data_IF_379136327921
#
_entry.id   IF_379136327921
#
_cell.length_a   1.000
_cell.length_b   1.000
_cell.length_c   1.000
_cell.angle_alpha   90.00
_cell.angle_beta   90.00
_cell.angle_gamma   90.00
#
_symmetry.space_group_name_H-M   'P 1'
#
loop_
_entity.id
_entity.type
_entity.pdbx_description
1 polymer ?
#
# COMPACT_ATOMS: atom_id res chain seq x y z
N UNK A 1 16.86 -11.42 30.26
CA UNK A 1 16.59 -11.20 29.14
C UNK A 1 15.51 -9.71 29.60
N UNK A 2 16.56 -8.72 29.52
CA UNK A 2 15.86 -7.47 29.81
C UNK A 2 15.27 -6.96 27.84
N UNK A 3 13.71 -7.12 27.96
CA UNK A 3 13.74 -6.81 26.44
C UNK A 3 14.51 -4.94 26.09
N UNK A 4 15.24 -5.04 24.92
CA UNK A 4 15.83 -3.83 24.93
C UNK A 4 14.41 -2.83 23.96
N UNK A 5 13.84 -1.95 24.38
CA UNK A 5 13.27 -1.15 23.86
C UNK A 5 13.06 -0.56 22.65
N UNK A 6 15.06 -0.13 22.70
CA UNK A 6 15.20 0.27 21.58
C UNK A 6 15.65 -0.90 20.13
N UNK A 7 15.21 -1.91 20.41
CA UNK A 7 15.15 -2.76 19.33
C UNK A 7 13.37 -2.80 19.50
N UNK A 8 12.48 -3.16 20.12
CA UNK A 8 11.15 -3.47 19.92
C UNK A 8 10.89 -2.04 18.89
N UNK A 9 10.92 -0.83 19.31
CA UNK A 9 10.72 0.32 18.45
C UNK A 9 11.51 0.36 16.73
N UNK A 10 12.68 -0.03 16.90
CA UNK A 10 13.37 0.10 15.59
C UNK A 10 12.44 -1.52 15.30
N UNK A 11 11.51 -2.33 15.46
CA UNK A 11 10.93 -3.71 15.13
C UNK A 11 9.80 -2.74 14.56
N UNK A 12 9.02 -1.82 15.32
CA UNK A 12 7.72 -1.33 14.94
C UNK A 12 7.88 -0.54 13.82
N UNK A 13 9.16 0.35 13.58
CA UNK A 13 9.14 1.65 12.60
C UNK A 13 9.48 0.66 11.62
N UNK A 14 10.10 -0.36 11.36
CA UNK A 14 10.24 -0.67 10.28
C UNK A 14 9.13 -1.68 9.50
N UNK A 15 8.53 -2.43 10.71
CA UNK A 15 6.83 -2.89 10.13
C UNK A 15 5.77 -1.97 9.90
N UNK A 16 5.97 -0.71 10.58
CA UNK A 16 4.82 0.54 9.99
C UNK A 16 5.49 0.73 8.37
N UNK A 17 6.63 1.32 8.35
CA UNK A 17 6.98 1.74 7.01
C UNK A 17 6.80 0.44 6.10
N UNK A 18 6.94 -0.57 6.21
CA UNK A 18 7.11 -1.97 5.15
C UNK A 18 5.07 -2.05 4.85
N UNK A 19 4.25 -1.93 5.91
CA UNK A 19 3.13 -1.79 5.74
C UNK A 19 2.76 -0.31 4.92
N UNK A 20 3.12 0.56 4.98
CA UNK A 20 3.00 1.45 4.24
C UNK A 20 3.65 2.18 2.44
N UNK A 21 4.66 1.34 2.39
CA UNK A 21 5.34 0.97 1.34
C UNK A 21 4.53 0.11 0.63
N UNK A 22 3.70 -1.03 1.32
CA UNK A 22 3.10 -2.27 0.88
C UNK A 22 1.22 -1.36 0.45
N UNK A 23 0.80 -0.91 0.82
CA UNK A 23 -0.65 -0.50 0.90
C UNK A 23 -0.50 0.71 -0.18
N UNK A 24 0.50 1.78 0.20
CA UNK A 24 0.57 3.20 -0.83
C UNK A 24 1.19 2.54 -2.00
N UNK A 25 1.92 2.36 -1.96
CA UNK A 25 3.10 1.31 -3.09
C UNK A 25 2.08 0.46 -4.18
N UNK A 26 1.20 -0.17 -3.65
CA UNK A 26 -0.02 -1.08 -4.58
C UNK A 26 -0.83 -0.10 -5.11
N UNK A 27 -1.34 1.16 -4.16
CA UNK A 27 -2.06 2.21 -5.10
C UNK A 27 -1.16 2.84 -6.24
N UNK A 28 -0.44 3.41 -5.87
CA UNK A 28 0.61 4.23 -7.07
C UNK A 28 1.09 3.37 -8.21
N UNK A 29 1.39 1.99 -7.66
CA UNK A 29 1.41 0.85 -8.76
C UNK A 29 0.68 0.80 -9.58
N UNK A 30 -0.78 0.18 -9.24
CA UNK A 30 -1.94 0.49 -10.38
C UNK A 30 -2.33 1.86 -11.12
N UNK A 31 -1.83 3.18 -10.41
CA UNK A 31 -1.84 4.37 -11.10
C UNK A 31 -0.77 4.05 -12.37
N UNK A 32 0.50 3.83 -11.75
CA UNK A 32 1.41 3.82 -12.79
C UNK A 32 1.64 2.77 -14.15
N UNK A 33 0.60 1.63 -14.16
CA UNK A 33 0.34 0.81 -15.04
C UNK A 33 -1.55 0.59 -15.68
N UNK A 34 -1.84 2.20 -15.02
CA UNK A 34 -3.30 2.54 -15.51
C UNK A 34 -2.83 2.39 -17.13
N UNK A 35 -1.78 3.14 -17.90
CA UNK A 35 -1.95 3.18 -19.38
C UNK A 35 -1.92 1.88 -20.10
N UNK A 36 -1.06 0.79 -19.20
CA UNK A 36 -0.96 -0.24 -19.93
C UNK A 36 -2.04 -1.16 -20.07
N UNK A 37 -3.20 -0.89 -18.93
CA UNK A 37 -4.50 -1.47 -19.38
C UNK A 37 -5.56 -1.10 -20.16
N UNK A 38 -6.03 -2.38 -20.91
CA UNK A 38 -6.41 -2.27 -21.96
C UNK A 38 -7.84 -0.91 -21.49
N UNK A 39 -8.87 -0.54 -22.90
CA UNK A 39 -10.07 0.82 -22.36
C UNK A 39 -11.19 -0.36 -21.99
N UNK A 40 -12.04 -0.24 -20.80
CA UNK A 40 -13.20 -0.70 -20.87
C UNK A 40 -13.15 -1.82 -19.52
N UNK A 41 -13.37 -2.69 -19.45
CA UNK A 41 -13.62 -3.56 -18.19
C UNK A 41 -12.47 -3.70 -17.50
N UNK A 42 -11.07 -4.13 -18.23
CA UNK A 42 -9.55 -4.47 -17.51
C UNK A 42 -9.40 -3.11 -16.49
N UNK A 43 -9.79 -1.97 -16.99
CA UNK A 43 -9.47 -0.29 -16.24
C UNK A 43 -10.56 -0.57 -15.44
N UNK A 44 -11.17 -0.87 -15.30
CA UNK A 44 -12.91 -0.29 -14.93
C UNK A 44 -12.47 -1.56 -13.36
N UNK A 45 -12.27 -2.83 -14.11
CA UNK A 45 -11.34 -3.63 -12.60
C UNK A 45 -10.38 -3.66 -11.77
N UNK A 46 -9.20 -2.88 -12.41
CA UNK A 46 -8.09 -2.21 -11.80
C UNK A 46 -8.27 -1.12 -10.76
N UNK A 47 -9.35 -0.25 -11.15
CA UNK A 47 -10.09 0.85 -10.08
C UNK A 47 -10.60 -0.09 -9.64
N UNK A 48 -11.76 -0.53 -9.67
CA UNK A 48 -12.56 -1.71 -8.82
C UNK A 48 -11.60 -1.67 -7.16
N UNK A 49 -10.38 -2.63 -7.49
CA UNK A 49 -9.50 -3.08 -6.55
C UNK A 49 -8.96 -2.21 -5.81
N UNK A 50 -8.53 -0.93 -6.10
CA UNK A 50 -8.09 -0.04 -4.91
C UNK A 50 -8.81 0.87 -4.39
N UNK A 51 -10.33 1.22 -4.56
CA UNK A 51 -11.32 2.45 -4.33
C UNK A 51 -11.75 1.73 -3.55
N UNK A 52 -11.83 0.63 -2.43
CA UNK A 52 -12.56 0.72 -1.04
C UNK A 52 -10.98 0.68 -0.23
N UNK A 53 -9.78 0.38 -0.39
CA UNK A 53 -8.83 0.67 -0.05
C UNK A 53 -7.97 1.85 -0.12
N UNK A 54 -8.19 2.79 -0.91
CA UNK A 54 -7.18 3.84 -1.48
C UNK A 54 -7.93 5.32 -0.14
N UNK A 55 -8.80 4.94 0.09
CA UNK A 55 -10.02 6.01 1.06
C UNK A 55 -9.30 5.97 2.85
N UNK A 56 -9.05 4.56 3.13
CA UNK A 56 -8.50 4.12 4.22
C UNK A 56 -7.34 4.47 4.68
N UNK A 57 -6.20 4.50 3.40
CA UNK A 57 -4.87 4.60 3.12
C UNK A 57 -4.65 6.16 3.00
N UNK A 58 -5.39 7.26 3.18
CA UNK A 58 -5.38 8.40 2.88
C UNK A 58 -5.91 9.37 4.00
N UNK A 59 -6.79 8.57 5.09
CA UNK A 59 -7.23 9.02 5.96
C UNK A 59 -6.82 8.75 7.51
#
# INVERSE_FOLDING_TARGET
MTIDLTIIWAFIIVLAVFIYVVLDGFDLGIGILFRSFAVGQDRDTAMNSIAPVWDGNET
#
